data_IF_850766714642
#
_entry.id   IF_850766714642
#
_cell.length_a   1.000
_cell.length_b   1.000
_cell.length_c   1.000
_cell.angle_alpha   90.00
_cell.angle_beta   90.00
_cell.angle_gamma   90.00
#
_symmetry.space_group_name_H-M   'P 1'
#
loop_
_entity.id
_entity.type
_entity.pdbx_description
1 polymer ?
#
# COMPACT_ATOMS: atom_id res chain seq x y z
N UNK A 1 -11.35 -19.29 11.51
CA UNK A 1 -10.51 -20.63 12.44
C UNK A 1 -8.98 -20.11 12.33
N UNK A 2 -7.96 -19.75 11.04
CA UNK A 2 -6.89 -18.88 11.14
C UNK A 2 -6.51 -17.75 12.44
N UNK A 3 -7.52 -16.75 12.02
CA UNK A 3 -7.63 -15.86 12.41
C UNK A 3 -7.51 -16.09 14.08
N UNK A 4 -8.33 -16.59 14.17
CA UNK A 4 -8.63 -16.87 15.69
C UNK A 4 -7.00 -17.58 16.24
N UNK A 5 -6.86 -18.49 15.66
CA UNK A 5 -5.15 -19.28 15.57
C UNK A 5 -4.52 -17.89 15.77
N UNK A 6 -4.30 -16.75 14.84
CA UNK A 6 -3.53 -15.89 14.81
C UNK A 6 -3.58 -14.68 16.10
N UNK A 7 -4.62 -14.74 16.38
CA UNK A 7 -4.89 -13.40 18.00
C UNK A 7 -3.84 -13.61 19.30
N UNK A 8 -3.51 -14.85 19.35
CA UNK A 8 -2.52 -15.17 20.41
C UNK A 8 -1.42 -14.61 20.27
N UNK A 9 -0.67 -14.32 18.82
CA UNK A 9 0.54 -13.74 18.32
C UNK A 9 0.53 -12.46 18.46
N UNK A 10 -0.66 -11.29 18.60
CA UNK A 10 -0.40 -9.56 18.68
C UNK A 10 0.05 -9.35 17.19
N UNK A 11 0.24 -10.46 16.11
CA UNK A 11 -0.04 -9.97 14.74
C UNK A 11 -0.58 -8.52 14.34
N UNK A 12 0.40 -7.89 13.77
CA UNK A 12 -0.88 -6.45 13.57
C UNK A 12 -2.00 -6.01 12.68
N UNK A 13 -1.92 -7.14 11.85
CA UNK A 13 -2.84 -7.02 10.87
C UNK A 13 -2.97 -8.48 9.91
N UNK A 14 -3.91 -8.91 9.14
CA UNK A 14 -4.04 -10.06 8.57
C UNK A 14 -4.66 -9.55 7.58
N UNK A 15 -3.33 -9.87 6.25
CA UNK A 15 -3.83 -9.01 4.73
C UNK A 15 -4.44 -10.16 4.29
N UNK A 16 -4.92 -9.49 2.94
CA UNK A 16 -6.13 -10.13 2.26
C UNK A 16 -6.25 -11.76 2.34
N UNK A 17 -7.04 -11.86 3.22
CA UNK A 17 -7.02 -13.41 3.69
C UNK A 17 -7.91 -14.14 2.73
N UNK A 18 -8.69 -13.49 2.18
CA UNK A 18 -10.01 -13.93 1.40
C UNK A 18 -9.99 -13.32 -0.16
N UNK A 19 -10.86 -13.89 -1.12
CA UNK A 19 -10.20 -13.26 -2.43
C UNK A 19 -10.85 -11.66 -2.16
N UNK A 20 -10.46 -11.00 -3.52
CA UNK A 20 -10.73 -9.48 -3.06
C UNK A 20 -12.42 -8.81 -3.69
N UNK A 21 -12.86 -9.54 -4.20
CA UNK A 21 -14.53 -9.53 -4.39
C UNK A 21 -15.17 -10.39 -3.05
N UNK A 22 -15.25 -10.58 -2.38
CA UNK A 22 -15.44 -11.12 -1.37
C UNK A 22 -16.17 -10.47 0.00
N UNK A 23 -16.97 -9.45 -0.44
CA UNK A 23 -16.89 -8.40 0.42
C UNK A 23 -17.55 -8.70 1.57
N UNK A 24 -18.68 -9.65 1.29
CA UNK A 24 -19.65 -10.45 2.14
C UNK A 24 -18.66 -11.11 3.16
N UNK A 25 -17.47 -11.95 2.71
CA UNK A 25 -16.61 -12.87 3.53
C UNK A 25 -16.07 -12.05 3.91
N UNK A 26 -14.95 -10.81 3.37
CA UNK A 26 -14.59 -10.14 4.47
C UNK A 26 -15.13 -9.60 5.78
N UNK A 27 -16.63 -8.56 5.48
CA UNK A 27 -17.58 -8.44 6.68
C UNK A 27 -17.65 -9.62 7.57
N UNK A 28 -18.25 -11.00 7.49
CA UNK A 28 -17.70 -12.10 8.43
C UNK A 28 -16.64 -12.45 8.93
N UNK A 29 -15.47 -12.38 8.49
CA UNK A 29 -14.35 -12.65 8.76
C UNK A 29 -14.12 -11.17 10.05
N UNK A 30 -14.10 -9.73 9.77
CA UNK A 30 -14.14 -8.88 10.33
C UNK A 30 -14.85 -8.96 11.74
N UNK A 31 -16.21 -9.36 11.47
CA UNK A 31 -16.70 -9.42 12.66
C UNK A 31 -17.17 -10.40 13.65
N UNK A 32 -15.58 -11.23 13.44
CA UNK A 32 -15.53 -12.35 14.17
C UNK A 32 -14.32 -12.54 14.82
N UNK A 33 -13.52 -11.40 14.75
CA UNK A 33 -11.74 -11.78 14.91
C UNK A 33 -11.76 -10.41 15.64
N UNK A 34 -10.30 -10.14 16.37
CA UNK A 34 -10.24 -8.94 17.19
C UNK A 34 -8.74 -8.81 16.44
N UNK A 35 -8.32 -9.30 15.46
CA UNK A 35 -6.90 -9.26 14.61
C UNK A 35 -7.44 -8.69 13.37
N UNK A 36 -6.74 -7.16 13.34
CA UNK A 36 -7.09 -5.76 12.52
C UNK A 36 -7.09 -6.88 10.75
N UNK A 37 -7.89 -6.31 10.08
CA UNK A 37 -8.06 -7.41 8.52
C UNK A 37 -7.46 -5.86 7.46
N UNK A 38 -6.72 -6.17 7.00
CA UNK A 38 -5.87 -5.24 6.18
C UNK A 38 -6.27 -5.60 4.69
N UNK A 39 -6.62 -4.84 3.85
CA UNK A 39 -7.04 -5.15 2.07
C UNK A 39 -7.15 -4.01 1.14
N UNK A 40 -7.23 -3.97 -0.21
CA UNK A 40 -6.79 -2.62 -1.22
C UNK A 40 -6.02 -3.06 -1.56
N UNK A 41 -5.15 -3.82 -2.30
CA UNK A 41 -4.13 -3.87 -3.32
C UNK A 41 -4.54 -3.96 -4.42
N UNK A 42 -5.80 -5.43 -4.73
CA UNK A 42 -6.10 -5.56 -5.88
C UNK A 42 -7.21 -4.38 -6.24
N UNK A 43 -7.69 -3.04 -5.29
CA UNK A 43 -8.71 -2.06 -5.64
C UNK A 43 -8.01 -1.44 -7.11
N UNK A 44 -9.06 -1.11 -7.21
CA UNK A 44 -8.59 0.08 -9.39
C UNK A 44 -9.24 1.25 -9.08
N UNK A 45 -10.38 1.75 -8.45
CA UNK A 45 -10.65 2.55 -8.44
C UNK A 45 -11.29 2.96 -6.81
N UNK A 46 -11.74 4.44 -7.03
CA UNK A 46 -12.66 4.40 -5.02
C UNK A 46 -14.09 4.26 -5.04
N UNK A 47 -14.62 3.73 -5.84
CA UNK A 47 -16.05 2.53 -5.58
C UNK A 47 -15.92 1.25 -5.14
N UNK A 48 -14.65 0.72 -5.49
CA UNK A 48 -14.52 -1.31 -4.80
C UNK A 48 -13.70 -0.33 -3.37
N UNK A 49 -12.78 0.55 -3.27
CA UNK A 49 -12.55 0.95 -1.83
C UNK A 49 -14.26 0.96 -1.10
N UNK A 50 -14.81 1.74 -1.45
CA UNK A 50 -16.19 2.18 -0.79
C UNK A 50 -16.75 0.92 -0.24
N UNK A 51 -17.21 -0.19 -1.38
CA UNK A 51 -17.41 -1.40 -0.82
C UNK A 51 -16.60 -1.97 -0.23
N UNK A 52 -15.16 -2.20 0.13
CA UNK A 52 -14.45 -2.83 0.89
C UNK A 52 -14.52 -2.38 2.60
N UNK A 53 -14.34 -1.09 2.60
CA UNK A 53 -14.77 -0.10 3.12
C UNK A 53 -16.19 -0.30 4.30
N UNK A 54 -17.30 -0.05 3.33
CA UNK A 54 -18.67 0.02 4.20
C UNK A 54 -19.37 -1.35 4.35
N UNK A 55 -19.68 -2.11 3.20
CA UNK A 55 -19.77 -3.73 3.20
C UNK A 55 -18.71 -4.94 4.03
N UNK A 56 -17.28 -4.94 2.90
CA UNK A 56 -16.64 -5.47 3.65
C UNK A 56 -16.09 -5.31 5.03
N UNK A 57 -15.80 -3.90 5.73
CA UNK A 57 -15.61 -3.65 7.01
C UNK A 57 -14.19 -4.15 7.30
N UNK A 58 -13.19 -3.89 6.39
CA UNK A 58 -12.06 -3.72 7.23
C UNK A 58 -11.62 -2.31 8.36
N UNK A 59 -10.07 -2.80 8.36
CA UNK A 59 -9.63 -2.29 9.56
C UNK A 59 -8.33 -1.18 9.12
N UNK A 60 -8.19 -1.56 8.31
CA UNK A 60 -7.05 -0.83 7.48
C UNK A 60 -7.06 -1.02 5.82
N UNK A 61 -6.88 0.07 5.36
CA UNK A 61 -6.89 0.28 3.71
C UNK A 61 -5.97 0.30 3.20
N UNK A 62 -5.46 -0.74 2.30
CA UNK A 62 -4.06 -0.83 1.44
C UNK A 62 -4.55 -0.22 0.15
N UNK A 63 -3.60 1.19 -0.37
CA UNK A 63 -3.71 1.85 -1.50
C UNK A 63 -2.63 1.94 -2.73
N UNK A 64 -2.78 1.22 -4.02
CA UNK A 64 -1.83 0.72 -4.74
C UNK A 64 -1.46 2.12 -6.00
N UNK A 65 -0.58 3.34 -5.64
CA UNK A 65 -1.00 4.38 -6.49
C UNK A 65 -1.20 3.77 -7.79
N UNK A 66 -0.84 2.86 -8.25
CA UNK A 66 0.00 2.47 -10.27
C UNK A 66 -1.47 1.86 -10.30
N UNK A 67 -2.10 1.16 -9.43
CA UNK A 67 -3.69 0.61 -9.96
C UNK A 67 -4.84 1.59 -9.23
N UNK A 68 -4.81 2.50 -8.17
CA UNK A 68 -5.99 2.71 -7.92
C UNK A 68 -6.67 4.02 -8.82
N UNK A 69 -5.36 4.82 -10.30
CA UNK A 69 -5.96 5.81 -10.32
C UNK A 69 -5.07 7.23 -10.12
N UNK A 70 -3.37 6.78 -9.60
CA UNK A 70 -2.77 8.09 -9.54
C UNK A 70 -3.23 8.63 -8.13
N UNK A 71 -2.39 9.32 -7.85
CA UNK A 71 -2.55 10.74 -6.66
C UNK A 71 -3.36 11.16 -6.52
N UNK A 72 -4.41 11.33 -7.45
CA UNK A 72 -5.60 12.59 -7.42
C UNK A 72 -6.84 11.51 -6.76
N UNK A 73 -7.11 10.06 -7.17
CA UNK A 73 -7.98 9.07 -6.72
C UNK A 73 -7.29 8.64 -5.18
N UNK A 74 -6.18 8.21 -4.97
CA UNK A 74 -5.56 8.07 -3.98
C UNK A 74 -5.81 9.22 -2.56
N UNK A 75 -5.82 10.38 -3.24
CA UNK A 75 -6.42 11.55 -1.52
C UNK A 75 -7.38 11.18 -1.73
N UNK A 76 -8.27 10.99 -2.78
CA UNK A 76 -9.66 11.12 -2.75
C UNK A 76 -10.20 9.80 -1.78
N UNK A 77 -9.13 8.68 -1.90
CA UNK A 77 -9.40 7.14 -1.28
C UNK A 77 -9.41 7.44 0.47
N UNK A 78 -8.06 8.36 0.72
CA UNK A 78 -7.88 8.37 1.80
C UNK A 78 -8.69 8.94 2.67
N UNK A 79 -9.58 10.25 2.06
CA UNK A 79 -10.32 11.15 2.58
C UNK A 79 -11.64 10.09 3.11
N UNK A 80 -11.92 9.70 2.39
CA UNK A 80 -13.07 8.33 2.73
C UNK A 80 -12.79 7.64 3.70
N UNK A 81 -11.21 7.12 3.79
CA UNK A 81 -11.06 6.20 5.23
C UNK A 81 -10.86 7.35 6.22
N UNK A 82 -10.36 8.60 5.93
CA UNK A 82 -10.34 9.02 7.18
C UNK A 82 -12.08 9.83 7.45
N UNK A 83 -13.22 9.58 6.98
CA UNK A 83 -13.96 9.60 7.20
C UNK A 83 -14.92 8.75 8.03
N UNK A 84 -14.02 7.79 8.05
CA UNK A 84 -14.85 6.38 8.52
C UNK A 84 -13.63 5.76 9.53
N UNK A 85 -12.72 7.02 9.78
CA UNK A 85 -11.80 6.71 11.03
C UNK A 85 -10.60 5.40 10.86
N UNK A 86 -10.87 4.97 9.56
CA UNK A 86 -9.85 4.20 8.95
C UNK A 86 -8.84 4.71 8.39
N UNK A 87 -7.21 4.16 8.79
CA UNK A 87 -5.93 4.52 8.77
C UNK A 87 -5.65 3.90 7.34
N UNK A 88 -4.80 4.65 6.39
CA UNK A 88 -4.16 3.87 5.24
C UNK A 88 -2.73 3.38 5.29
N UNK A 89 -2.14 2.47 4.56
CA UNK A 89 -0.91 2.02 3.93
C UNK A 89 -1.07 1.97 2.68
N UNK A 90 0.13 2.24 1.86
CA UNK A 90 0.46 2.13 0.85
C UNK A 90 0.41 0.54 0.16
N UNK A 91 0.47 0.15 -0.81
CA UNK A 91 1.02 -1.19 -0.82
C UNK A 91 2.19 -0.85 -2.48
N UNK A 92 3.13 -1.30 -2.11
CA UNK A 92 3.87 -0.99 -2.41
C UNK A 92 5.08 -2.23 -3.46
N UNK A 93 4.51 -2.68 -3.58
CA UNK A 93 5.41 -3.85 -4.09
C UNK A 93 6.16 -4.16 -5.73
N UNK A 94 6.66 -3.12 -5.97
CA UNK A 94 7.08 -2.42 -7.23
C UNK A 94 8.51 -2.43 -7.59
N UNK A 95 8.46 -0.64 -7.88
CA UNK A 95 10.20 -0.47 -7.83
C UNK A 95 9.96 1.28 -7.04
N UNK A 96 11.19 1.78 -7.01
CA UNK A 96 11.30 3.05 -6.61
C UNK A 96 10.32 4.13 -6.68
N UNK A 97 9.75 4.16 -8.14
CA UNK A 97 9.05 5.10 -8.52
C UNK A 97 7.67 5.13 -7.79
N UNK A 98 6.95 3.39 -7.62
CA UNK A 98 5.75 3.50 -6.63
C UNK A 98 6.12 4.04 -4.89
N UNK A 99 6.92 3.31 -4.62
CA UNK A 99 7.47 3.64 -3.06
C UNK A 99 7.37 5.26 -2.55
N UNK A 100 8.49 5.86 -3.64
CA UNK A 100 8.30 7.33 -3.42
C UNK A 100 7.51 7.89 -3.89
N UNK A 101 6.46 7.56 -4.95
CA UNK A 101 5.21 7.96 -4.70
C UNK A 101 4.25 8.15 -3.70
N UNK A 102 4.28 6.71 -2.89
CA UNK A 102 3.65 6.56 -1.91
C UNK A 102 3.79 6.86 -0.78
N UNK A 103 5.50 7.63 -0.65
CA UNK A 103 6.08 8.36 0.13
C UNK A 103 5.22 9.53 0.41
N UNK A 104 5.41 10.41 -0.52
CA UNK A 104 4.79 11.43 -0.72
C UNK A 104 3.19 11.67 -0.49
N UNK A 105 2.50 10.90 -1.29
CA UNK A 105 1.26 11.12 -0.98
C UNK A 105 0.98 10.48 0.60
N UNK A 106 1.44 9.07 1.21
CA UNK A 106 1.29 9.54 2.71
C UNK A 106 1.50 10.22 3.69
N UNK A 107 2.92 10.51 3.41
CA UNK A 107 3.07 12.49 4.26
C UNK A 107 2.22 13.78 4.03
N UNK A 108 1.36 13.39 3.02
CA UNK A 108 0.21 14.45 3.07
C UNK A 108 -1.21 14.30 3.22
N UNK A 109 -1.17 12.84 3.87
CA UNK A 109 -2.88 12.77 4.53
C UNK A 109 -2.16 12.30 6.08
N UNK A 110 -3.54 12.82 6.91
CA UNK A 110 -3.51 12.35 8.40
C UNK A 110 -3.57 11.59 8.86
N UNK A 111 -4.35 10.26 8.10
CA UNK A 111 -4.02 9.03 8.89
C UNK A 111 -3.15 8.11 7.95
N UNK A 112 -2.34 8.17 7.43
CA UNK A 112 -0.96 8.06 6.87
C UNK A 112 -0.23 6.62 8.64
N UNK A 113 -0.65 5.31 8.09
CA UNK A 113 -0.51 3.55 9.13
C UNK A 113 0.99 4.11 9.00
N UNK A 114 1.52 3.38 8.16
CA UNK A 114 2.80 2.49 7.90
C UNK A 114 3.04 3.08 6.26
N UNK A 115 4.27 2.56 5.83
CA UNK A 115 4.81 2.98 4.66
C UNK A 115 5.20 0.83 4.31
N UNK A 116 4.53 0.22 3.54
CA UNK A 116 5.15 -0.88 3.18
C UNK A 116 6.55 -0.78 1.86
N UNK A 117 7.56 -1.30 2.95
CA UNK A 117 8.37 -1.09 1.78
C UNK A 117 9.78 -2.72 1.72
N UNK A 118 10.05 -2.64 0.47
CA UNK A 118 11.21 -4.39 0.47
C UNK A 118 12.25 -3.59 0.99
N UNK A 119 12.45 -3.85 2.17
CA UNK A 119 14.15 -4.24 2.70
C UNK A 119 15.13 -4.29 1.62
N UNK A 120 14.98 -5.61 1.32
CA UNK A 120 16.33 -6.24 0.36
C UNK A 120 17.14 -5.29 -0.14
N UNK A 121 18.24 -5.52 -0.64
CA UNK A 121 18.81 -4.63 -1.32
C UNK A 121 19.19 -5.44 -2.74
N UNK A 122 20.26 -5.02 -3.70
CA UNK A 122 20.67 -5.61 -5.04
C UNK A 122 19.82 -6.52 -5.49
N UNK A 123 18.29 -6.35 -5.17
CA UNK A 123 17.49 -7.33 -6.14
C UNK A 123 17.33 -6.42 -7.68
N UNK A 124 15.67 -6.85 -7.66
CA UNK A 124 15.71 -7.19 -9.53
C UNK A 124 15.60 -5.74 -9.64
N UNK A 125 14.66 -5.58 -10.56
CA UNK A 125 14.34 -4.19 -11.11
C UNK A 125 14.31 -2.93 -10.25
N UNK A 126 13.38 -2.54 -9.26
CA UNK A 126 13.49 -1.79 -8.48
C UNK A 126 15.07 -1.20 -8.24
N UNK A 127 15.64 -1.96 -8.15
CA UNK A 127 17.40 -1.38 -7.51
C UNK A 127 17.78 -0.54 -8.84
N UNK A 128 17.45 -0.77 -10.21
CA UNK A 128 18.12 -0.68 -11.61
C UNK A 128 17.55 -0.16 -12.17
N UNK A 129 16.20 0.90 -12.12
CA UNK A 129 15.54 1.03 -12.69
C UNK A 129 15.43 2.79 -12.69
N UNK A 130 15.77 3.19 -11.40
CA UNK A 130 16.56 4.34 -11.17
C UNK A 130 17.58 4.61 -10.33
N UNK A 131 17.74 6.07 -11.01
CA UNK A 131 19.47 6.32 -10.28
C UNK A 131 19.55 6.40 -8.72
N UNK A 132 18.65 6.97 -7.83
CA UNK A 132 18.15 7.37 -6.61
C UNK A 132 17.75 5.75 -6.51
N UNK A 133 18.29 5.68 -5.15
CA UNK A 133 17.63 4.43 -4.38
C UNK A 133 17.52 5.13 -2.63
N UNK A 134 16.46 3.99 -2.45
CA UNK A 134 15.40 3.85 -1.12
C UNK A 134 16.78 3.23 -0.55
N UNK A 135 17.06 3.63 1.07
CA UNK A 135 17.36 3.01 2.15
C UNK A 135 16.27 3.15 3.17
N UNK A 136 16.09 1.91 4.11
CA UNK A 136 15.84 2.14 5.37
C UNK A 136 16.41 2.07 6.22
N UNK A 137 16.46 3.25 7.12
CA UNK A 137 17.07 3.70 8.58
C UNK A 137 16.42 3.48 9.52
N UNK A 138 16.62 2.92 10.43
CA UNK A 138 16.39 2.57 11.81
C UNK A 138 14.87 2.39 11.56
N UNK A 139 14.50 1.42 10.57
CA UNK A 139 12.88 1.07 10.62
C UNK A 139 11.96 2.59 9.21
N UNK A 140 13.06 3.56 9.43
CA UNK A 140 12.36 4.70 8.16
C UNK A 140 13.00 5.03 7.27
N UNK A 141 12.01 5.54 6.31
CA UNK A 141 12.48 6.50 4.92
C UNK A 141 12.23 7.74 5.07
N UNK A 142 13.26 7.85 4.33
CA UNK A 142 13.55 9.78 4.36
C UNK A 142 12.49 10.12 2.80
N UNK A 143 12.06 11.18 3.21
CA UNK A 143 11.01 11.02 1.83
C UNK A 143 12.07 12.15 0.78
N UNK A 144 12.26 11.87 -0.27
CA UNK A 144 12.70 12.67 -0.87
C UNK A 144 12.64 14.05 -1.33
N UNK A 145 13.56 14.97 -0.86
CA UNK A 145 13.76 16.50 -1.17
C UNK A 145 13.71 17.09 -2.63
N UNK A 146 14.38 16.46 -3.60
CA UNK A 146 14.12 16.93 -4.88
C UNK A 146 12.78 17.26 -5.32
N UNK A 147 12.32 17.88 -6.74
CA UNK A 147 11.36 18.21 -7.04
C UNK A 147 10.68 16.67 -7.56
N UNK A 148 9.35 16.73 -7.94
CA UNK A 148 8.63 15.91 -8.26
C UNK A 148 8.34 14.47 -7.42
N UNK A 149 8.86 13.21 -7.92
CA UNK A 149 8.99 12.18 -7.16
C UNK A 149 10.13 11.98 -6.30
N UNK A 150 11.76 13.11 -6.83
CA UNK A 150 12.73 13.09 -6.03
C UNK A 150 13.35 11.71 -6.73
N UNK A 151 12.99 11.49 -7.77
CA UNK A 151 14.27 10.43 -8.59
C UNK A 151 14.03 10.39 -10.07
N UNK A 152 14.86 10.10 -10.47
CA UNK A 152 15.30 10.08 -11.96
C UNK A 152 15.18 8.49 -12.68
N UNK A 153 14.73 8.19 -13.72
CA UNK A 153 14.55 7.07 -14.42
C UNK A 153 16.51 6.66 -14.69
N UNK A 154 16.61 5.86 -14.80
CA UNK A 154 18.02 5.07 -15.47
C UNK A 154 17.88 4.51 -17.07
N UNK A 155 17.95 5.39 -18.06
CA UNK A 155 17.37 5.36 -19.71
C UNK A 155 18.26 3.71 -19.47
N UNK A 156 19.75 3.53 -19.41
CA UNK A 156 20.51 2.64 -19.42
C UNK A 156 19.47 1.09 -18.84
N UNK A 157 19.15 1.10 -18.10
CA UNK A 157 18.99 0.16 -17.08
C UNK A 157 17.31 -0.42 -17.85
N UNK A 158 16.73 0.55 -18.07
CA UNK A 158 15.48 0.82 -19.11
C UNK A 158 15.70 -0.23 -20.31
N UNK A 159 16.83 0.04 -21.24
CA UNK A 159 16.79 -0.28 -22.43
C UNK A 159 17.57 -1.64 -22.15
N UNK A 160 18.15 -2.17 -20.89
CA UNK A 160 18.26 -3.15 -20.78
C UNK A 160 17.31 -4.21 -20.22
N UNK A 161 16.44 -3.59 -19.59
CA UNK A 161 15.40 -4.83 -19.42
C UNK A 161 13.73 -4.52 -19.93
N UNK A 162 14.09 -3.71 -20.79
CA UNK A 162 12.85 -3.66 -22.12
C UNK A 162 12.44 -5.00 -22.46
N UNK A 163 11.13 -5.35 -22.20
CA UNK A 163 10.39 -6.99 -23.02
C UNK A 163 10.04 -6.36 -24.14
N UNK A 164 9.66 -7.17 -25.07
CA UNK A 164 9.12 -6.85 -26.63
C UNK A 164 7.86 -7.13 -26.78
#
# INVERSE_FOLDING_TARGET
QRARAFADYNIFWLEEPLRPDDYDGYRKLSEATDVRIAAGEEESNRQSFLELMDRGRIDVVQVDLTRCGGFTEAMKIAALAWDRGLPVANHGFTTYINVTAALHWLASIPNALICEFVAEEETNLREFVTRQKLRAEDGYLAIPQEPGLGIDLDEEAIAKFRVA
#
